data_IF_018303118378
#
_entry.id   IF_018303118378
#
_cell.length_a   1.000
_cell.length_b   1.000
_cell.length_c   1.000
_cell.angle_alpha   90.00
_cell.angle_beta   90.00
_cell.angle_gamma   90.00
#
_symmetry.space_group_name_H-M   'P 1'
#
loop_
_entity.id
_entity.type
_entity.pdbx_description
1 polymer ?
#
# COMPACT_ATOMS: atom_id res chain seq x y z
N UNK A 1 -34.19 -13.27 -3.18
CA UNK A 1 -35.65 -13.39 -3.32
C UNK A 1 -36.38 -12.50 -2.25
N UNK A 2 -36.19 -11.06 -3.10
CA UNK A 2 -37.24 -10.31 -2.58
C UNK A 2 -38.53 -10.13 -2.75
N UNK A 3 -39.55 -10.12 -1.94
CA UNK A 3 -41.20 -10.34 -1.90
C UNK A 3 -41.65 -8.71 -2.45
N UNK A 4 -42.56 -9.12 -3.43
CA UNK A 4 -43.24 -7.62 -4.48
C UNK A 4 -44.05 -6.97 -2.79
N UNK A 5 -44.62 -5.95 -2.94
CA UNK A 5 -45.79 -5.22 -2.52
C UNK A 5 -46.69 -5.93 -2.36
N UNK A 6 -46.97 -7.26 -3.09
CA UNK A 6 -48.16 -7.68 -2.95
C UNK A 6 -47.79 -9.33 -2.62
N UNK A 7 -46.59 -9.53 -2.19
CA UNK A 7 -46.45 -10.72 -1.18
C UNK A 7 -45.72 -12.12 -2.18
N UNK A 8 -45.80 -11.85 -3.32
CA UNK A 8 -45.34 -12.72 -4.58
C UNK A 8 -43.69 -12.36 -4.69
N UNK A 9 -43.61 -13.91 -4.58
CA UNK A 9 -41.60 -14.05 -4.52
C UNK A 9 -41.35 -13.71 -6.32
N UNK A 10 -40.54 -12.22 -6.15
CA UNK A 10 -40.03 -12.25 -7.90
C UNK A 10 -38.93 -13.16 -7.66
N UNK A 11 -39.06 -13.97 -8.40
CA UNK A 11 -37.52 -15.03 -9.53
C UNK A 11 -36.75 -14.07 -10.21
N UNK A 12 -35.89 -13.95 -9.72
CA UNK A 12 -34.69 -12.87 -10.03
C UNK A 12 -33.69 -13.90 -11.36
N UNK A 13 -33.44 -13.64 -12.46
CA UNK A 13 -32.71 -14.40 -13.08
C UNK A 13 -31.46 -14.78 -12.44
N UNK A 14 -31.69 -16.33 -12.52
CA UNK A 14 -30.11 -17.18 -12.15
C UNK A 14 -29.22 -16.33 -13.33
N UNK A 15 -28.56 -15.42 -12.83
CA UNK A 15 -27.18 -14.96 -13.31
C UNK A 15 -26.39 -16.16 -12.99
N UNK A 16 -25.54 -17.02 -14.08
CA UNK A 16 -24.50 -17.89 -13.82
C UNK A 16 -23.56 -16.95 -14.26
N UNK A 17 -22.55 -16.95 -13.47
CA UNK A 17 -21.29 -16.26 -14.03
C UNK A 17 -20.15 -17.61 -14.09
N UNK A 18 -19.23 -17.69 -15.07
CA UNK A 18 -18.56 -18.77 -15.06
C UNK A 18 -17.14 -18.22 -14.62
N UNK A 19 -16.34 -18.39 -13.77
CA UNK A 19 -14.91 -17.88 -13.32
C UNK A 19 -14.08 -19.05 -13.96
N UNK A 20 -12.67 -18.96 -13.95
CA UNK A 20 -11.80 -20.46 -14.34
C UNK A 20 -10.36 -19.42 -14.02
N UNK A 21 -9.85 -20.29 -13.50
CA UNK A 21 -8.30 -19.80 -12.60
C UNK A 21 -7.78 -21.00 -12.57
N UNK A 22 -6.29 -20.79 -12.92
CA UNK A 22 -5.51 -22.14 -12.86
C UNK A 22 -3.80 -21.60 -12.55
N UNK A 23 -3.01 -22.27 -11.80
CA UNK A 23 -1.33 -21.98 -12.06
C UNK A 23 -0.54 -23.19 -12.24
N UNK A 24 0.64 -22.75 -13.55
CA UNK A 24 1.37 -23.90 -13.67
C UNK A 24 2.77 -23.20 -13.36
N UNK A 25 3.31 -23.97 -12.56
CA UNK A 25 4.79 -23.96 -12.46
C UNK A 25 6.33 -24.34 -13.56
N UNK A 26 6.84 -23.68 -13.78
CA UNK A 26 7.84 -24.18 -14.53
C UNK A 26 9.60 -23.74 -14.61
N UNK A 27 10.17 -24.09 -14.18
CA UNK A 27 11.78 -23.65 -14.28
C UNK A 27 11.60 -22.80 -12.60
N UNK A 28 11.25 -23.14 -12.03
CA UNK A 28 10.71 -21.94 -10.48
C UNK A 28 10.19 -20.91 -10.37
N UNK A 29 9.88 -20.68 -12.26
CA UNK A 29 8.36 -19.97 -11.99
C UNK A 29 6.90 -20.13 -12.12
N UNK A 30 6.31 -19.61 -11.03
CA UNK A 30 5.27 -19.44 -10.83
C UNK A 30 4.10 -18.69 -11.80
N UNK A 31 3.17 -19.29 -12.62
CA UNK A 31 2.51 -18.40 -13.40
C UNK A 31 1.06 -18.98 -12.98
N UNK A 32 -0.01 -17.89 -12.63
CA UNK A 32 -1.18 -17.60 -12.16
C UNK A 32 -2.29 -16.69 -12.98
N UNK A 33 -3.05 -17.43 -12.92
CA UNK A 33 -4.33 -16.87 -13.73
C UNK A 33 -5.74 -16.48 -13.21
N UNK A 34 -6.30 -16.14 -13.50
CA UNK A 34 -8.23 -15.79 -12.84
C UNK A 34 -8.77 -14.77 -14.16
N UNK A 35 -9.56 -15.77 -14.61
CA UNK A 35 -11.05 -14.90 -15.82
C UNK A 35 -12.36 -14.94 -14.77
N UNK A 36 -12.92 -13.65 -14.70
CA UNK A 36 -14.16 -13.60 -14.20
C UNK A 36 -13.86 -13.74 -12.52
N UNK A 37 -13.27 -13.82 -11.77
CA UNK A 37 -13.33 -13.87 -10.08
C UNK A 37 -14.30 -14.07 -9.68
N UNK A 38 -15.22 -14.97 -8.87
CA UNK A 38 -15.90 -14.68 -7.52
C UNK A 38 -15.39 -14.28 -6.35
N UNK A 39 -15.14 -13.45 -6.12
CA UNK A 39 -15.08 -12.80 -4.61
C UNK A 39 -15.33 -12.77 -3.91
N UNK A 40 -17.61 -12.79 -3.97
CA UNK A 40 -18.08 -12.18 -3.77
C UNK A 40 -18.65 -12.76 -1.97
N UNK A 41 -18.02 -13.72 -1.50
CA UNK A 41 -18.27 -14.91 -0.18
C UNK A 41 -16.85 -13.77 0.32
N UNK A 42 -15.76 -13.53 -0.02
CA UNK A 42 -14.57 -12.91 0.53
C UNK A 42 -15.08 -11.47 1.22
N UNK A 43 -15.59 -10.58 0.02
CA UNK A 43 -16.09 -9.26 0.13
C UNK A 43 -17.39 -9.03 1.16
N UNK A 44 -18.67 -9.95 1.52
CA UNK A 44 -19.68 -9.80 2.04
C UNK A 44 -19.36 -9.49 3.40
N UNK A 45 -18.36 -9.96 4.31
CA UNK A 45 -17.42 -9.50 5.70
C UNK A 45 -17.11 -7.67 5.72
N UNK A 46 -16.95 -7.33 4.54
CA UNK A 46 -16.49 -5.97 4.56
C UNK A 46 -17.31 -4.51 4.35
N UNK A 47 -18.67 -5.00 4.47
CA UNK A 47 -19.46 -3.81 4.14
C UNK A 47 -20.06 -2.82 5.94
N UNK A 48 -18.77 -2.67 6.78
CA UNK A 48 -18.85 -2.07 7.64
C UNK A 48 -18.11 -0.83 7.04
N UNK A 49 -18.84 -0.28 6.68
CA UNK A 49 -18.69 1.60 6.45
C UNK A 49 -18.31 2.04 7.61
N UNK A 50 -17.16 2.86 8.02
CA UNK A 50 -17.44 3.35 9.50
C UNK A 50 -17.61 4.98 8.78
N UNK A 51 -18.65 5.38 9.09
CA UNK A 51 -19.53 6.89 8.47
C UNK A 51 -18.67 7.40 9.13
N UNK A 52 -18.06 7.44 10.28
CA UNK A 52 -17.41 8.96 10.67
C UNK A 52 -15.77 8.65 10.58
N UNK A 53 -15.34 7.77 9.37
CA UNK A 53 -13.66 8.08 9.59
C UNK A 53 -13.68 9.51 8.28
N UNK A 54 -12.54 10.42 8.59
CA UNK A 54 -12.04 10.99 7.89
C UNK A 54 -11.26 10.65 6.76
N UNK A 55 -10.62 8.97 6.77
CA UNK A 55 -10.11 8.81 6.25
C UNK A 55 -10.75 6.82 6.11
N UNK A 56 -9.80 6.80 5.06
CA UNK A 56 -10.21 5.54 4.42
C UNK A 56 -9.81 4.71 4.93
N UNK A 57 -10.43 3.63 4.98
CA UNK A 57 -10.50 1.83 5.91
C UNK A 57 -9.63 0.91 5.28
N UNK A 58 -8.22 0.58 5.78
CA UNK A 58 -7.61 -0.17 5.16
C UNK A 58 -8.06 -1.81 5.41
N UNK A 59 -8.67 -2.71 4.75
CA UNK A 59 -9.04 -3.99 5.20
C UNK A 59 -7.89 -5.15 4.12
N UNK A 60 -7.63 -6.33 5.30
CA UNK A 60 -6.75 -7.05 4.55
C UNK A 60 -7.27 -8.01 3.45
N UNK A 61 -6.01 -8.21 2.67
CA UNK A 61 -6.30 -9.06 1.56
C UNK A 61 -6.47 -10.46 1.37
N UNK A 62 -7.70 -11.33 1.52
CA UNK A 62 -8.49 -12.70 1.84
C UNK A 62 -8.05 -13.57 0.33
N UNK A 63 -8.24 -11.93 -0.59
CA UNK A 63 -8.32 -13.41 -2.02
C UNK A 63 -7.19 -14.25 -2.38
N UNK A 64 -6.98 -15.55 -2.61
CA UNK A 64 -6.48 -16.12 -2.72
C UNK A 64 -5.07 -16.35 -3.87
N UNK A 65 -5.66 -15.81 -4.80
CA UNK A 65 -5.05 -15.05 -6.12
C UNK A 65 -4.24 -14.15 -5.42
N UNK A 66 -4.48 -12.85 -4.63
CA UNK A 66 -3.88 -11.78 -4.69
C UNK A 66 -3.20 -11.85 -3.62
N UNK A 67 -3.32 -12.80 -2.52
CA UNK A 67 -2.23 -13.63 -1.11
C UNK A 67 -1.33 -14.01 -1.96
N UNK A 68 -1.05 -14.91 -2.30
CA UNK A 68 -0.46 -15.84 -3.16
C UNK A 68 1.15 -14.59 -3.64
N UNK A 69 2.47 -14.55 -3.17
CA UNK A 69 3.18 -13.78 -4.13
C UNK A 69 3.07 -11.97 -3.20
N UNK A 70 2.66 -11.86 -2.33
CA UNK A 70 2.05 -10.60 -1.77
C UNK A 70 3.66 -10.04 -0.91
N UNK A 71 4.33 -10.94 -0.65
CA UNK A 71 5.56 -10.63 0.33
C UNK A 71 6.45 -10.31 -0.84
N UNK A 72 6.77 -9.97 -1.89
CA UNK A 72 7.03 -9.13 -2.99
C UNK A 72 6.88 -8.05 -3.14
N UNK A 73 5.63 -7.58 -3.10
CA UNK A 73 5.17 -6.39 -2.76
C UNK A 73 5.01 -4.93 -1.63
N UNK A 74 5.56 -5.76 -0.48
CA UNK A 74 6.15 -5.14 0.56
C UNK A 74 6.89 -3.86 0.21
N UNK A 75 6.18 -2.93 1.09
CA UNK A 75 6.79 -1.33 1.19
C UNK A 75 6.50 -0.45 2.65
N UNK A 76 7.16 -0.14 2.72
CA UNK A 76 7.21 1.19 4.18
C UNK A 76 5.34 2.13 3.92
N UNK A 77 5.99 2.70 2.34
CA UNK A 77 4.81 4.01 2.09
C UNK A 77 3.30 2.74 1.80
N UNK A 78 3.46 2.02 1.35
CA UNK A 78 2.15 0.79 1.60
C UNK A 78 2.29 1.30 -0.41
N UNK A 79 3.23 1.11 -1.20
CA UNK A 79 3.00 1.64 -2.82
C UNK A 79 2.04 0.29 -3.50
N UNK A 80 1.73 -0.61 -3.01
CA UNK A 80 0.93 -1.47 -3.35
C UNK A 80 -0.18 -1.75 -2.31
N UNK A 81 -1.08 -1.80 -2.83
CA UNK A 81 -2.58 -2.44 -1.94
C UNK A 81 -3.25 -3.62 -3.34
N UNK A 82 -3.19 -4.74 -3.12
CA UNK A 82 -4.16 -5.59 -4.02
C UNK A 82 -5.44 -5.39 -3.88
N UNK A 83 -5.96 -4.65 -3.22
CA UNK A 83 -7.65 -4.81 -3.11
C UNK A 83 -8.12 -3.14 -3.64
N UNK A 84 -7.11 -2.21 -4.13
CA UNK A 84 -7.07 -1.43 -5.52
C UNK A 84 -7.63 -1.79 -6.56
N UNK A 85 -7.52 -3.39 -6.80
CA UNK A 85 -7.86 -4.06 -8.03
C UNK A 85 -8.74 -4.87 -7.07
N UNK A 86 -10.20 -4.22 -7.86
CA UNK A 86 -11.53 -4.66 -6.78
C UNK A 86 -12.05 -5.86 -7.53
N UNK A 87 -12.83 -5.89 -8.96
CA UNK A 87 -13.50 -6.82 -9.74
C UNK A 87 -13.08 -6.54 -10.83
N UNK A 88 -11.72 -7.53 -10.78
CA UNK A 88 -10.84 -8.31 -12.17
C UNK A 88 -12.20 -9.16 -13.38
N UNK A 89 -12.21 -7.78 -14.58
CA UNK A 89 -12.64 -9.14 -15.70
C UNK A 89 -11.51 -10.13 -15.89
N UNK A 90 -10.13 -9.84 -15.69
CA UNK A 90 -8.85 -10.88 -15.48
C UNK A 90 -7.85 -10.75 -14.74
N UNK A 91 -7.05 -11.34 -14.29
CA UNK A 91 -5.68 -11.04 -13.58
C UNK A 91 -4.57 -12.32 -13.69
N UNK A 92 -3.57 -11.68 -14.51
CA UNK A 92 -2.69 -12.89 -14.47
C UNK A 92 -0.88 -12.18 -13.67
N UNK A 93 -0.72 -12.94 -13.60
CA UNK A 93 0.99 -12.95 -12.84
C UNK A 93 1.61 -13.97 -12.96
N UNK A 94 2.85 -13.71 -12.97
CA UNK A 94 4.09 -14.24 -12.98
C UNK A 94 5.31 -13.76 -11.72
N UNK A 95 5.59 -15.01 -10.97
CA UNK A 95 6.45 -14.65 -10.19
C UNK A 95 7.93 -15.97 -9.73
N UNK A 96 9.10 -15.27 -9.39
CA UNK A 96 9.95 -16.04 -8.88
C UNK A 96 10.74 -16.04 -7.71
N UNK A 97 10.82 -16.89 -6.93
CA UNK A 97 12.02 -17.03 -5.45
C UNK A 97 13.12 -17.48 -5.90
N UNK A 98 14.26 -17.08 -6.35
CA UNK A 98 15.33 -17.34 -6.39
C UNK A 98 16.45 -16.74 -5.09
N UNK A 99 17.67 -17.73 -5.16
CA UNK A 99 18.53 -17.10 -4.03
C UNK A 99 18.96 -15.72 -4.21
N UNK A 100 19.19 -15.25 -5.32
CA UNK A 100 19.77 -14.15 -5.65
C UNK A 100 18.57 -12.87 -6.33
N UNK A 101 18.00 -13.85 -7.02
CA UNK A 101 17.16 -12.98 -7.73
C UNK A 101 15.38 -13.84 -7.29
N UNK A 102 14.96 -12.46 -7.72
CA UNK A 102 13.12 -12.50 -7.42
C UNK A 102 12.54 -11.54 -8.09
N UNK A 103 11.76 -12.05 -8.43
CA UNK A 103 10.71 -10.88 -9.11
C UNK A 103 9.20 -11.34 -8.93
N UNK A 104 8.12 -10.42 -8.77
CA UNK A 104 6.78 -10.47 -9.58
C UNK A 104 6.27 -9.73 -10.77
N UNK A 105 5.34 -10.22 -11.11
CA UNK A 105 4.37 -9.11 -12.65
C UNK A 105 3.59 -9.76 -12.44
N UNK A 106 2.22 -8.49 -12.00
CA UNK A 106 0.88 -8.63 -12.22
C UNK A 106 0.00 -8.21 -13.51
N UNK A 107 -0.47 -8.62 -14.20
CA UNK A 107 -1.87 -7.82 -14.97
C UNK A 107 -3.41 -7.78 -14.62
N UNK A 108 -4.06 -7.06 -14.75
CA UNK A 108 -4.98 -6.68 -14.41
C UNK A 108 -5.87 -6.01 -14.89
N UNK A 109 -7.14 -6.47 -15.45
CA UNK A 109 -7.95 -5.22 -16.31
C UNK A 109 -9.04 -5.23 -14.86
N UNK A 110 -9.75 -4.46 -14.45
CA UNK A 110 -10.56 -4.35 -13.48
C UNK A 110 -12.02 -3.34 -13.37
N UNK A 111 -13.12 -4.21 -13.53
CA UNK A 111 -14.19 -3.76 -14.39
C UNK A 111 -14.63 -2.70 -13.58
N UNK A 112 -13.95 -1.95 -12.28
CA UNK A 112 -14.67 -1.45 -11.26
C UNK A 112 -13.68 -1.13 -10.15
N UNK A 113 -13.06 0.45 -10.49
CA UNK A 113 -11.79 0.72 -9.91
C UNK A 113 -11.98 1.83 -8.74
N UNK A 114 -11.72 1.42 -7.45
CA UNK A 114 -11.96 2.28 -6.60
C UNK A 114 -10.30 2.90 -6.17
N UNK A 115 -10.98 4.17 -5.95
CA UNK A 115 -9.94 5.08 -5.88
C UNK A 115 -9.91 6.17 -4.37
N UNK A 116 -8.33 6.32 -3.93
CA UNK A 116 -8.35 6.99 -2.59
C UNK A 116 -7.12 7.99 -3.32
N UNK A 117 -8.07 9.36 -3.05
CA UNK A 117 -7.09 10.77 -3.20
C UNK A 117 -6.79 11.25 -1.81
N UNK A 118 -5.99 11.38 -1.27
CA UNK A 118 -4.77 11.56 -0.03
C UNK A 118 -5.00 13.14 0.23
N UNK A 119 -5.47 13.38 0.57
CA UNK A 119 -4.91 14.69 1.49
C UNK A 119 -4.06 15.32 2.85
N UNK A 120 -4.62 16.72 3.30
CA UNK A 120 -4.13 16.91 4.16
C UNK A 120 -4.77 16.29 5.63
N UNK A 121 -4.68 15.44 6.49
CA UNK A 121 -5.00 14.46 7.14
C UNK A 121 -6.76 13.99 6.95
N UNK A 122 -6.94 13.94 5.91
CA UNK A 122 -8.47 12.90 5.30
C UNK A 122 -7.69 12.62 3.95
N UNK A 123 -9.08 11.83 3.82
CA UNK A 123 -8.90 11.10 2.44
C UNK A 123 -10.00 11.27 1.58
N UNK A 124 -10.53 11.48 0.32
CA UNK A 124 -11.60 11.29 -0.38
C UNK A 124 -11.29 9.38 -0.81
N UNK A 125 -12.43 9.35 -1.22
CA UNK A 125 -12.68 7.83 -2.41
C UNK A 125 -14.02 7.73 -2.88
N UNK A 126 -13.79 7.68 -3.94
CA UNK A 126 -14.84 7.02 -5.28
C UNK A 126 -14.71 6.00 -6.08
N UNK A 127 -15.65 5.04 -6.45
CA UNK A 127 -15.52 4.28 -7.75
C UNK A 127 -15.42 4.56 -8.93
N UNK A 128 -15.03 4.41 -9.64
CA UNK A 128 -14.67 4.66 -11.01
C UNK A 128 -14.70 3.40 -12.05
N UNK A 129 -14.79 3.57 -13.76
CA UNK A 129 -15.46 2.18 -14.26
C UNK A 129 -14.24 1.50 -14.55
N UNK A 130 -13.83 1.16 -15.65
CA UNK A 130 -13.07 0.29 -16.24
C UNK A 130 -11.08 0.73 -15.95
N UNK A 131 -10.51 0.12 -15.41
CA UNK A 131 -8.99 -0.01 -15.61
C UNK A 131 -7.87 -0.74 -15.53
N UNK A 132 -7.07 -0.76 -16.51
CA UNK A 132 -6.42 -1.62 -16.60
C UNK A 132 -4.70 -1.12 -15.60
N UNK A 133 -4.16 -2.37 -14.69
CA UNK A 133 -2.95 -2.44 -14.07
C UNK A 133 -2.21 -3.25 -14.04
N UNK A 134 -1.06 -2.84 -13.68
CA UNK A 134 0.19 -3.05 -14.19
C UNK A 134 0.99 -3.31 -13.05
N UNK A 135 1.47 -4.57 -11.92
CA UNK A 135 2.90 -3.62 -11.07
C UNK A 135 4.11 -5.40 -11.16
N UNK A 136 5.13 -4.43 -11.26
CA UNK A 136 6.70 -5.16 -11.28
C UNK A 136 6.90 -4.93 -10.23
N UNK A 137 7.84 -6.24 -9.76
CA UNK A 137 9.05 -6.14 -8.76
C UNK A 137 10.02 -6.81 -8.86
N UNK A 138 11.68 -6.09 -8.38
CA UNK A 138 12.36 -7.11 -8.64
C UNK A 138 13.20 -6.69 -7.33
N UNK A 139 13.61 -7.81 -6.90
CA UNK A 139 14.63 -8.32 -5.65
C UNK A 139 16.17 -8.73 -5.71
N UNK A 140 17.29 -8.17 -5.80
CA UNK A 140 18.20 -8.96 -5.42
C UNK A 140 18.76 -9.08 -4.22
N UNK A 141 18.91 -10.37 -3.66
CA UNK A 141 19.34 -10.43 -2.74
C UNK A 141 21.26 -10.35 -2.63
N UNK A 142 21.70 -9.79 -1.67
CA UNK A 142 23.23 -9.58 -1.99
C UNK A 142 23.87 -11.24 -0.70
N UNK A 143 23.59 -10.77 0.55
CA UNK A 143 24.17 -11.64 1.14
C UNK A 143 23.48 -11.21 2.77
N UNK A 144 23.47 -12.02 3.65
CA UNK A 144 23.05 -11.85 4.80
C UNK A 144 21.63 -10.89 5.05
N UNK A 145 20.52 -11.28 4.74
CA UNK A 145 19.65 -10.40 4.34
C UNK A 145 19.53 -9.04 4.38
N UNK A 146 20.58 -8.89 3.15
CA UNK A 146 20.66 -7.68 2.91
C UNK A 146 20.29 -7.79 1.28
N UNK A 147 19.65 -6.89 0.98
CA UNK A 147 18.80 -6.56 -0.68
C UNK A 147 18.86 -4.85 -0.96
N UNK A 148 18.48 -5.00 -2.17
CA UNK A 148 18.23 -4.17 -2.94
C UNK A 148 16.96 -4.42 -3.85
N UNK A 149 16.10 -3.77 -4.30
CA UNK A 149 14.66 -3.94 -4.99
C UNK A 149 14.08 -2.66 -5.81
N UNK A 150 13.54 -2.40 -6.41
CA UNK A 150 12.54 -1.51 -6.95
C UNK A 150 11.31 -2.15 -7.80
N UNK A 151 10.24 -1.36 -7.38
CA UNK A 151 8.69 -1.83 -7.71
C UNK A 151 8.30 -0.25 -8.35
N UNK A 152 7.78 -1.26 -9.55
CA UNK A 152 6.83 0.04 -10.84
C UNK A 152 5.47 -0.33 -10.61
N UNK A 153 4.63 0.38 -10.75
CA UNK A 153 3.30 0.39 -11.01
C UNK A 153 2.76 1.07 -11.85
N UNK A 154 1.77 0.93 -12.58
CA UNK A 154 0.59 1.58 -13.64
C UNK A 154 -0.87 1.10 -13.78
N UNK A 155 -1.08 2.26 -13.43
CA UNK A 155 -2.98 2.13 -13.78
C UNK A 155 -3.45 3.03 -14.81
N UNK A 156 -4.23 2.40 -15.82
CA UNK A 156 -4.87 3.45 -16.85
C UNK A 156 -5.77 3.50 -16.72
N UNK A 157 -6.37 4.18 -17.15
CA UNK A 157 -8.04 4.01 -17.02
C UNK A 157 -8.99 4.78 -18.36
N UNK A 158 -9.98 3.81 -18.61
CA UNK A 158 -10.85 4.01 -19.56
C UNK A 158 -11.28 4.79 -20.02
N UNK A 159 -11.52 5.74 -19.07
CA UNK A 159 -12.32 7.36 -18.70
C UNK A 159 -10.98 8.29 -19.70
N UNK A 160 -9.76 7.88 -19.01
CA UNK A 160 -8.16 8.63 -19.68
C UNK A 160 -8.15 9.05 -18.16
N UNK A 161 -6.60 8.93 -18.41
CA UNK A 161 -5.83 9.45 -17.76
C UNK A 161 -4.76 7.99 -16.72
N UNK A 162 -3.86 8.82 -16.33
CA UNK A 162 -2.54 7.30 -15.58
C UNK A 162 -2.39 7.97 -14.24
N UNK A 163 -1.85 6.51 -13.90
CA UNK A 163 -1.56 6.57 -12.07
C UNK A 163 0.17 5.60 -12.66
N UNK A 164 1.12 6.62 -12.34
CA UNK A 164 2.14 5.64 -12.43
C UNK A 164 3.65 5.95 -11.08
N UNK A 165 3.92 5.13 -10.54
CA UNK A 165 4.92 4.76 -9.31
C UNK A 165 5.86 4.30 -9.93
N UNK A 166 6.90 4.93 -9.29
CA UNK A 166 8.37 3.79 -9.03
C UNK A 166 9.04 4.31 -7.83
N UNK A 167 9.65 3.07 -7.18
CA UNK A 167 10.04 2.62 -5.93
C UNK A 167 11.30 2.14 -6.06
N UNK A 168 12.45 2.29 -5.12
CA UNK A 168 14.13 2.10 -5.35
C UNK A 168 14.17 1.92 -3.39
N UNK A 169 13.97 0.24 -3.08
CA UNK A 169 14.41 0.08 -1.89
C UNK A 169 15.40 -0.60 -1.52
N UNK A 170 16.13 -0.24 -0.11
CA UNK A 170 16.82 -1.60 0.13
C UNK A 170 17.06 -1.61 1.57
N UNK A 171 17.95 -2.73 1.89
CA UNK A 171 18.58 -2.98 3.41
C UNK A 171 19.92 -3.40 3.16
N UNK A 172 20.49 -3.01 4.44
CA UNK A 172 22.10 -3.29 4.47
C UNK A 172 22.57 -3.66 5.82
N UNK A 173 23.63 -4.47 6.37
CA UNK A 173 23.95 -4.91 7.36
C UNK A 173 25.28 -4.30 7.32
N UNK A 174 25.82 -3.38 8.83
CA UNK A 174 26.99 -3.17 8.48
C UNK A 174 27.63 -3.64 9.72
N UNK A 175 28.64 -4.14 9.79
CA UNK A 175 29.82 -4.57 11.39
C UNK A 175 28.41 -5.38 11.96
N UNK A 176 27.40 -5.97 11.79
CA UNK A 176 26.14 -6.97 12.33
C UNK A 176 25.71 -6.25 13.43
N UNK A 177 25.86 -4.89 13.53
CA UNK A 177 25.16 -4.19 14.44
C UNK A 177 24.64 -2.85 13.94
N UNK A 178 24.83 -2.49 12.80
CA UNK A 178 23.97 -1.84 12.21
C UNK A 178 22.98 -2.32 10.89
N UNK A 179 21.97 -1.44 10.96
CA UNK A 179 20.81 -2.07 10.28
C UNK A 179 20.34 -0.35 9.45
N UNK A 180 20.32 -0.64 7.81
CA UNK A 180 20.09 1.11 7.47
C UNK A 180 19.31 0.59 6.26
N UNK A 181 17.70 0.75 6.35
CA UNK A 181 16.83 1.05 5.44
C UNK A 181 16.58 2.10 4.43
N UNK A 182 16.30 1.68 3.24
CA UNK A 182 15.43 2.81 2.84
C UNK A 182 14.32 2.72 1.74
N UNK A 183 13.76 3.80 1.81
CA UNK A 183 12.59 3.37 0.25
C UNK A 183 12.60 4.97 -0.28
N UNK A 184 12.56 4.94 -1.75
CA UNK A 184 12.69 6.09 -2.41
C UNK A 184 11.51 5.89 -3.45
N UNK A 185 10.69 6.97 -3.76
CA UNK A 185 9.48 6.46 -4.18
C UNK A 185 9.21 8.04 -5.24
N UNK A 186 9.03 8.11 -6.27
CA UNK A 186 8.19 8.71 -7.18
C UNK A 186 6.96 8.42 -7.99
N UNK A 187 5.84 9.38 -7.66
CA UNK A 187 4.57 8.96 -8.58
C UNK A 187 4.61 10.18 -9.51
N UNK A 188 3.53 9.61 -10.39
CA UNK A 188 3.40 10.84 -11.54
C UNK A 188 1.49 10.06 -11.92
N UNK A 189 0.66 11.43 -12.42
CA UNK A 189 -0.59 11.00 -11.65
C UNK A 189 -1.06 12.25 -12.66
N UNK A 190 -1.55 11.41 -14.08
CA UNK A 190 -2.29 12.06 -14.78
C UNK A 190 -3.81 12.20 -14.45
N UNK A 191 -5.17 12.59 -13.95
CA UNK A 191 -6.09 12.41 -13.46
C UNK A 191 -7.42 12.33 -14.36
N UNK A 192 -8.23 10.75 -14.11
CA UNK A 192 -9.71 11.28 -15.00
C UNK A 192 -10.67 12.35 -14.81
N UNK A 193 -11.05 12.54 -15.59
CA UNK A 193 -12.16 13.44 -15.39
C UNK A 193 -13.57 12.63 -14.95
N UNK A 194 -13.93 12.85 -13.66
CA UNK A 194 -15.00 12.49 -13.15
C UNK A 194 -15.29 13.10 -12.06
N UNK A 195 -17.03 13.02 -11.82
CA UNK A 195 -17.98 13.63 -10.58
C UNK A 195 -17.78 12.62 -9.21
N UNK A 196 -17.28 11.35 -9.41
CA UNK A 196 -17.01 10.99 -8.23
C UNK A 196 -17.01 11.10 -6.57
N UNK A 197 -15.89 12.17 -6.91
CA UNK A 197 -15.84 12.80 -5.97
C UNK A 197 -16.07 14.27 -6.22
N UNK A 198 -16.62 14.83 -5.19
CA UNK A 198 -17.05 16.34 -5.74
C UNK A 198 -16.63 17.18 -4.00
N UNK A 199 -16.01 17.83 -4.12
CA UNK A 199 -15.71 19.03 -2.78
C UNK A 199 -15.31 20.32 -3.20
N UNK A 200 -15.47 21.20 -2.34
CA UNK A 200 -14.75 22.55 -2.36
C UNK A 200 -12.94 22.82 -1.78
N UNK A 201 -12.73 21.24 -1.15
CA UNK A 201 -11.49 21.47 -1.00
C UNK A 201 -10.45 21.59 -1.76
N UNK A 202 -9.37 21.70 -1.75
CA UNK A 202 -8.07 22.14 -2.56
C UNK A 202 -6.66 21.91 -1.19
N UNK A 203 -6.13 21.43 -2.34
CA UNK A 203 -4.75 21.06 -1.98
C UNK A 203 -3.58 22.70 -1.96
N UNK A 204 -2.51 22.49 -1.99
CA UNK A 204 -1.84 24.03 -1.92
C UNK A 204 -1.75 24.27 -3.57
N UNK A 205 -2.01 23.14 -4.35
CA UNK A 205 -1.63 23.78 -5.77
C UNK A 205 -2.35 22.97 -6.69
N UNK A 206 -3.32 21.71 -5.99
CA UNK A 206 -4.77 20.95 -6.84
C UNK A 206 -5.63 20.71 -6.21
N UNK A 207 -6.74 20.46 -6.70
CA UNK A 207 -8.10 20.45 -6.25
C UNK A 207 -8.28 19.22 -5.93
N UNK A 208 -9.06 18.26 -4.76
CA UNK A 208 -9.29 17.19 -4.86
C UNK A 208 -10.15 16.55 -5.32
N UNK A 209 -10.77 16.98 -6.63
CA UNK A 209 -11.76 16.75 -7.57
C UNK A 209 -10.99 15.93 -8.87
N UNK A 210 -11.50 14.89 -9.29
CA UNK A 210 -10.79 14.32 -10.50
C UNK A 210 -10.94 15.01 -11.92
N UNK A 211 -10.37 16.18 -12.51
CA UNK A 211 -10.66 17.42 -12.91
C UNK A 211 -9.80 17.21 -14.08
N UNK A 212 -8.67 16.41 -14.36
CA UNK A 212 -7.94 16.17 -15.45
C UNK A 212 -6.48 17.06 -14.92
N UNK A 213 -6.38 17.14 -13.71
CA UNK A 213 -4.65 17.57 -13.46
C UNK A 213 -3.42 17.02 -13.58
N UNK A 214 -2.90 16.92 -13.77
CA UNK A 214 -1.48 16.18 -14.12
C UNK A 214 -0.71 17.17 -13.00
N UNK A 215 0.26 15.67 -12.17
CA UNK A 215 1.00 16.39 -11.12
C UNK A 215 2.08 15.13 -11.20
N UNK A 216 3.08 15.74 -10.04
CA UNK A 216 4.38 14.23 -9.89
C UNK A 216 4.23 14.67 -8.19
N UNK A 217 4.44 13.24 -7.69
CA UNK A 217 4.85 13.41 -6.47
C UNK A 217 6.09 12.59 -6.06
N UNK A 218 6.35 13.03 -4.85
CA UNK A 218 7.48 12.16 -3.97
C UNK A 218 7.28 11.61 -2.73
N UNK A 219 7.98 10.49 -2.41
CA UNK A 219 7.60 9.98 -1.20
C UNK A 219 9.16 9.11 -0.53
N UNK A 220 9.31 9.28 0.75
CA UNK A 220 10.49 8.61 1.54
C UNK A 220 10.38 7.95 2.59
N UNK A 221 11.53 6.79 2.89
CA UNK A 221 11.93 6.08 3.57
C UNK A 221 13.04 6.12 3.93
N UNK A 222 14.18 6.53 5.18
CA UNK A 222 15.12 5.94 5.90
C UNK A 222 14.92 5.93 7.04
N UNK A 223 15.78 4.77 7.68
CA UNK A 223 16.02 3.89 8.91
C UNK A 223 16.81 3.33 9.20
N UNK A 224 17.76 3.76 10.29
CA UNK A 224 19.31 3.12 10.77
C UNK A 224 18.81 2.66 12.18
N UNK A 225 19.54 1.70 12.59
CA UNK A 225 19.62 1.39 13.86
C UNK A 225 20.91 0.52 14.08
N UNK A 226 21.00 1.16 15.18
CA UNK A 226 22.14 0.15 16.15
C UNK A 226 22.03 -0.52 17.00
N UNK A 227 21.84 -2.13 17.01
CA UNK A 227 21.49 -3.40 18.07
C UNK A 227 23.17 -3.67 18.41
N UNK A 228 23.08 -3.28 20.15
CA UNK A 228 24.00 -4.42 20.59
C UNK A 228 23.47 -4.86 21.95
N UNK A 229 24.13 -5.58 22.64
CA UNK A 229 23.71 -6.79 23.73
C UNK A 229 22.76 -5.97 24.89
N UNK A 230 23.47 -4.55 25.22
CA UNK A 230 22.86 -4.02 26.20
C UNK A 230 21.58 -2.60 25.56
N UNK A 231 21.62 -2.00 24.61
CA UNK A 231 21.84 -0.91 23.71
C UNK A 231 21.12 -1.24 22.42
N UNK A 232 19.88 -0.53 22.30
CA UNK A 232 19.73 -0.73 20.82
C UNK A 232 19.09 0.83 20.85
N UNK A 233 19.46 1.48 19.37
CA UNK A 233 19.15 3.05 19.41
C UNK A 233 18.80 3.36 17.85
N UNK A 234 17.56 3.74 17.29
CA UNK A 234 17.40 3.92 16.33
C UNK A 234 16.56 5.11 16.08
N UNK A 235 16.79 5.06 14.41
CA UNK A 235 15.77 6.65 13.85
C UNK A 235 15.42 6.59 12.27
N UNK A 236 14.56 7.01 12.96
CA UNK A 236 13.34 6.47 11.05
C UNK A 236 12.90 8.15 10.88
N UNK A 237 12.96 8.27 9.43
CA UNK A 237 12.56 9.48 8.73
C UNK A 237 11.30 8.50 7.88
N UNK A 238 10.49 9.32 7.77
CA UNK A 238 9.12 9.04 6.26
C UNK A 238 9.17 10.26 5.85
N UNK A 239 8.48 10.43 4.80
CA UNK A 239 7.64 11.57 3.61
C UNK A 239 6.92 11.41 2.86
N UNK A 240 5.70 12.25 2.85
CA UNK A 240 5.00 12.30 1.42
C UNK A 240 4.82 13.76 0.82
N UNK A 241 4.92 14.04 -0.01
CA UNK A 241 4.83 15.13 -0.79
C UNK A 241 3.51 15.54 -0.77
N UNK A 242 3.00 17.05 -1.17
CA UNK A 242 1.64 17.01 -1.05
C UNK A 242 0.58 16.69 -2.10
N UNK A 243 1.55 16.54 -3.13
CA UNK A 243 1.32 16.23 -4.61
C UNK A 243 1.29 14.49 -4.43
N UNK A 244 1.91 13.76 -3.23
CA UNK A 244 1.95 12.36 -3.44
C UNK A 244 0.68 11.46 -3.51
N UNK A 245 0.78 10.49 -4.50
CA UNK A 245 -0.61 9.61 -4.84
C UNK A 245 0.13 8.70 -5.30
N UNK A 246 -0.39 7.35 -5.18
CA UNK A 246 -0.55 5.61 -5.69
C UNK A 246 -2.33 5.41 -5.88
N UNK A 247 -2.65 5.35 -6.68
CA UNK A 247 -3.65 4.51 -6.76
C UNK A 247 -3.69 3.41 -6.72
N UNK A 248 -2.59 2.37 -7.07
CA UNK A 248 -2.35 0.87 -6.87
C UNK A 248 -1.79 0.73 -5.57
N UNK A 249 -1.87 1.82 -4.15
CA UNK A 249 -1.28 1.81 -3.28
C UNK A 249 -2.79 2.23 -2.58
N UNK A 250 -2.07 1.85 -0.91
CA UNK A 250 -2.92 2.85 0.33
C UNK A 250 -2.16 4.05 0.48
N UNK A 251 -2.64 5.21 0.00
CA UNK A 251 -2.43 6.36 0.42
C UNK A 251 -3.45 7.08 1.10
N UNK A 252 -3.72 7.33 2.58
CA UNK A 252 -4.94 8.12 3.00
C UNK A 252 -5.04 9.48 3.26
N UNK A 253 -3.59 10.15 3.57
CA UNK A 253 -3.09 11.34 3.74
C UNK A 253 -1.71 11.73 2.88
N UNK A 254 -1.41 12.94 2.61
CA UNK A 254 0.17 12.99 2.09
C UNK A 254 0.24 14.97 2.65
N UNK A 255 1.14 15.17 2.58
CA UNK A 255 1.96 16.47 2.90
C UNK A 255 2.15 16.31 4.38
N UNK A 256 3.42 15.51 4.71
CA UNK A 256 3.96 15.19 5.67
C UNK A 256 5.23 14.48 6.17
N UNK A 257 5.74 14.94 6.82
CA UNK A 257 7.33 14.37 7.20
C UNK A 257 7.30 13.88 8.90
N UNK A 258 8.02 12.74 9.26
CA UNK A 258 7.60 12.35 10.18
C UNK A 258 9.65 11.93 10.67
N UNK A 259 9.67 12.10 11.83
CA UNK A 259 11.10 11.81 12.65
C UNK A 259 10.42 10.98 13.99
N UNK A 260 11.28 9.58 14.03
CA UNK A 260 10.92 8.84 15.13
C UNK A 260 12.69 8.79 15.58
N UNK A 261 12.83 9.18 16.71
CA UNK A 261 14.35 8.64 17.52
C UNK A 261 13.56 7.91 19.03
N UNK A 262 14.29 6.07 19.24
CA UNK A 262 14.01 5.28 19.84
C UNK A 262 15.42 5.38 20.33
N UNK A 263 15.25 4.96 21.70
CA UNK A 263 16.65 5.06 22.86
C UNK A 263 16.53 4.05 23.52
N UNK A 264 16.80 2.79 23.87
CA UNK A 264 16.39 1.53 24.72
C UNK A 264 17.75 0.86 25.31
N UNK A 265 17.77 1.03 26.91
CA UNK A 265 18.74 -0.02 27.48
C UNK A 265 18.42 -1.32 28.08
N UNK A 266 18.78 -2.23 27.61
CA UNK A 266 18.17 -3.71 27.93
C UNK A 266 19.39 -4.00 29.21
N UNK A 267 19.00 -4.17 30.36
CA UNK A 267 19.25 -4.92 31.95
C UNK A 267 19.40 -6.49 31.74
N UNK A 268 20.44 -7.25 32.26
CA UNK A 268 20.66 -8.52 32.26
C UNK A 268 21.39 -9.07 33.58
N UNK A 269 20.71 -9.19 34.45
CA UNK A 269 21.96 -9.90 35.80
C UNK A 269 21.16 -11.32 36.30
N UNK A 270 22.14 -11.80 37.25
CA UNK A 270 21.68 -13.20 37.73
C UNK A 270 21.30 -12.64 39.15
N UNK A 271 20.81 -11.60 39.36
CA UNK A 271 20.49 -10.82 40.92
C UNK A 271 18.56 -10.99 40.94
N UNK A 272 18.26 -10.50 42.16
CA UNK A 272 17.26 -10.45 41.90
C UNK A 272 15.91 -10.20 40.70
N UNK A 273 16.75 -9.02 40.39
CA UNK A 273 16.15 -8.37 39.01
C UNK A 273 16.80 -8.74 37.37
N UNK A 274 16.14 -10.14 37.12
CA UNK A 274 16.91 -10.90 36.28
C UNK A 274 17.22 -10.10 34.84
N UNK A 275 15.83 -9.43 34.39
CA UNK A 275 16.10 -8.40 32.95
C UNK A 275 14.47 -7.56 33.46
N UNK A 276 15.58 -6.09 32.37
CA UNK A 276 14.83 -5.14 32.61
C UNK A 276 14.92 -4.33 31.57
N UNK A 277 14.15 -3.19 31.05
CA UNK A 277 14.78 -2.29 29.83
C UNK A 277 13.69 -0.67 30.03
N UNK A 278 14.33 0.16 29.81
CA UNK A 278 14.21 1.47 29.65
C UNK A 278 14.37 1.91 28.28
N UNK A 279 13.21 2.51 27.61
CA UNK A 279 12.84 3.43 26.30
C UNK A 279 12.65 4.51 26.16
N UNK A 280 13.11 5.29 25.43
CA UNK A 280 12.89 6.65 25.38
C UNK A 280 12.47 6.64 23.95
N UNK A 281 11.70 7.17 23.59
CA UNK A 281 11.05 7.48 21.99
C UNK A 281 10.64 8.58 21.59
N UNK A 282 10.68 9.59 20.86
CA UNK A 282 10.36 10.64 20.88
C UNK A 282 9.60 10.72 18.73
N UNK A 283 8.62 11.24 18.78
CA UNK A 283 7.84 11.51 17.29
C UNK A 283 7.79 12.59 17.33
N UNK A 284 7.83 13.03 15.84
CA UNK A 284 7.17 14.75 15.62
C UNK A 284 6.58 14.21 14.14
N UNK A 285 5.61 14.67 13.47
CA UNK A 285 5.03 14.77 12.63
C UNK A 285 4.92 15.92 12.14
N UNK A 286 5.38 16.52 11.03
CA UNK A 286 4.89 18.21 10.43
C UNK A 286 4.49 17.95 9.45
N UNK A 287 4.39 18.76 8.95
CA UNK A 287 3.48 19.26 7.12
C UNK A 287 4.42 20.07 6.57
N UNK A 288 4.67 19.98 5.22
CA UNK A 288 5.67 20.58 4.43
C UNK A 288 6.38 22.37 4.69
N UNK A 289 5.13 22.66 5.66
CA UNK A 289 5.27 24.20 5.45
C UNK A 289 5.86 24.23 7.33
N UNK A 290 6.19 23.10 7.66
CA UNK A 290 6.85 23.46 9.46
C UNK A 290 5.76 22.85 10.61
N UNK A 291 3.94 22.93 9.68
CA UNK A 291 3.10 23.30 11.08
C UNK A 291 3.28 21.53 11.76
N UNK A 292 3.45 21.66 13.01
CA UNK A 292 3.40 20.13 13.74
C UNK A 292 2.13 19.62 13.89
N UNK A 293 1.84 18.01 13.47
CA UNK A 293 0.58 17.94 12.66
C UNK A 293 0.58 16.66 14.84
N UNK A 294 1.82 15.91 14.41
CA UNK A 294 1.74 15.48 15.96
C UNK A 294 3.24 15.56 16.84
N UNK A 295 3.38 15.22 17.81
CA UNK A 295 4.25 15.22 18.88
C UNK A 295 4.26 14.34 19.92
N UNK A 296 4.41 13.33 20.09
CA UNK A 296 4.73 12.12 20.88
C UNK A 296 5.89 12.33 21.51
N UNK A 297 6.07 12.21 23.02
CA UNK A 297 7.62 11.21 23.82
C UNK A 297 6.70 10.63 24.58
N UNK A 298 7.15 9.59 24.41
CA UNK A 298 7.02 7.95 25.49
C UNK A 298 8.16 7.67 25.79
N UNK A 299 8.08 7.30 27.56
CA UNK A 299 8.78 6.75 27.99
C UNK A 299 8.48 5.59 29.29
N UNK A 300 9.34 4.58 28.48
CA UNK A 300 8.31 2.87 29.80
C UNK A 300 9.69 2.66 30.79
#
# INVERSE_FOLDING_TARGET
RQKNSEGNMNEEPINSDISLGGEYELNGNTFEFTINPDFSQVEADQSKININSTTALRFEERRIFFNEGKDFLSSDLSTVYTRSINNPDYAMKVYNRGEKHSYYFLDAEDAQTPIIVPGYQRSYSGLLGKSHANIFSYNYNIEKGQNIGFLATNRDFEEGGNSSLFSLKGNFLFNEIYNTRFELVSTAMDEPISDVINTTNVSKEHTYNLDGESFEGYGGVFGISRDTENWSTRYYFATKSPNYRSDLGFTTENNWKKHSVEHKYKYRSDGFVRKGNVEIRKDLMQDYDGVIIDLSLIHI
#
